data_IF_800298369957
#
_entry.id   IF_800298369957
#
_cell.length_a   1.000
_cell.length_b   1.000
_cell.length_c   1.000
_cell.angle_alpha   90.00
_cell.angle_beta   90.00
_cell.angle_gamma   90.00
#
_symmetry.space_group_name_H-M   'P 1'
#
loop_
_entity.id
_entity.type
_entity.pdbx_description
1 polymer ?
#
# COMPACT_ATOMS: atom_id res chain seq x y z
N UNK A 1 -36.75 34.18 -26.49
CA UNK A 1 -36.30 33.94 -25.32
C UNK A 1 -36.25 32.18 -25.07
N UNK A 2 -35.22 31.50 -25.62
CA UNK A 2 -34.75 30.25 -25.52
C UNK A 2 -35.28 29.49 -24.25
N UNK A 3 -36.13 28.72 -23.96
CA UNK A 3 -36.56 27.87 -22.85
C UNK A 3 -35.95 26.74 -22.73
N UNK A 4 -34.49 26.68 -22.50
CA UNK A 4 -33.85 24.72 -22.11
C UNK A 4 -34.88 23.84 -21.63
N UNK A 5 -34.92 22.92 -22.73
CA UNK A 5 -36.18 21.86 -22.33
C UNK A 5 -35.37 21.24 -21.12
N UNK A 6 -36.70 20.72 -20.59
CA UNK A 6 -36.51 19.69 -19.36
C UNK A 6 -35.68 18.72 -19.54
N UNK A 7 -35.43 17.95 -20.70
CA UNK A 7 -34.14 17.10 -21.19
C UNK A 7 -32.79 17.84 -21.25
N UNK A 8 -33.05 18.96 -21.96
CA UNK A 8 -31.65 19.56 -21.75
C UNK A 8 -31.29 20.04 -20.18
N UNK A 9 -31.83 19.92 -19.36
CA UNK A 9 -31.53 20.19 -17.90
C UNK A 9 -31.27 19.12 -17.47
N UNK A 10 -31.51 18.07 -17.52
CA UNK A 10 -31.51 17.08 -17.08
C UNK A 10 -30.16 16.36 -17.65
N UNK A 11 -29.75 16.80 -18.56
CA UNK A 11 -28.17 16.34 -19.17
C UNK A 11 -27.47 17.25 -18.90
N UNK A 12 -27.67 18.65 -18.69
CA UNK A 12 -26.84 19.52 -17.60
C UNK A 12 -26.35 18.95 -16.31
N UNK A 13 -27.62 18.52 -15.84
CA UNK A 13 -27.23 17.87 -14.32
C UNK A 13 -26.40 16.79 -14.19
N UNK A 14 -26.98 15.44 -14.96
CA UNK A 14 -26.18 14.43 -15.44
C UNK A 14 -24.38 14.61 -15.62
N UNK A 15 -24.27 16.04 -16.42
CA UNK A 15 -23.34 16.00 -17.07
C UNK A 15 -22.41 16.75 -15.45
N UNK A 16 -23.15 17.70 -14.73
CA UNK A 16 -22.71 17.99 -13.52
C UNK A 16 -22.14 16.69 -12.50
N UNK A 17 -22.68 16.07 -12.33
CA UNK A 17 -23.30 14.51 -11.55
C UNK A 17 -22.00 14.02 -11.83
N UNK A 18 -21.66 13.46 -13.20
CA UNK A 18 -20.80 12.45 -13.59
C UNK A 18 -19.06 13.18 -13.51
N UNK A 19 -19.12 14.63 -13.40
CA UNK A 19 -17.78 15.35 -13.20
C UNK A 19 -17.65 15.52 -11.57
N UNK A 20 -18.49 15.30 -10.57
CA UNK A 20 -18.34 15.53 -9.65
C UNK A 20 -17.68 13.92 -8.95
N UNK A 21 -18.32 13.03 -9.27
CA UNK A 21 -18.39 11.87 -9.49
C UNK A 21 -16.91 11.48 -9.48
N UNK A 22 -16.12 11.65 -10.66
CA UNK A 22 -15.19 11.86 -11.25
C UNK A 22 -14.17 12.88 -10.16
N UNK A 23 -13.78 13.69 -10.28
CA UNK A 23 -13.42 14.21 -8.51
C UNK A 23 -13.14 13.30 -7.63
N UNK A 24 -14.34 12.84 -6.85
CA UNK A 24 -14.17 11.81 -6.07
C UNK A 24 -13.23 10.88 -6.34
N UNK A 25 -13.44 10.23 -6.76
CA UNK A 25 -13.12 9.02 -7.35
C UNK A 25 -11.35 9.51 -7.77
N UNK A 26 -11.23 10.17 -8.57
CA UNK A 26 -9.52 11.05 -8.22
C UNK A 26 -8.83 11.52 -7.28
N UNK A 27 -9.65 12.06 -5.77
CA UNK A 27 -9.21 12.66 -4.36
C UNK A 27 -8.83 11.06 -4.03
N UNK A 28 -10.05 10.24 -4.00
CA UNK A 28 -10.11 8.45 -3.74
C UNK A 28 -8.54 7.87 -3.91
N UNK A 29 -8.40 7.75 -5.05
CA UNK A 29 -7.17 7.39 -6.00
C UNK A 29 -5.94 7.81 -4.95
N UNK A 30 -5.88 9.41 -5.39
CA UNK A 30 -4.50 10.24 -4.83
C UNK A 30 -4.60 10.05 -3.49
N UNK A 31 -5.94 9.30 -2.60
CA UNK A 31 -5.51 9.40 -1.21
C UNK A 31 -4.59 7.86 -0.84
N UNK A 32 -5.16 7.01 -1.96
CA UNK A 32 -4.69 5.77 -1.66
C UNK A 32 -2.99 5.63 -2.21
N UNK A 33 -2.86 6.54 -3.36
CA UNK A 33 -1.72 6.54 -3.67
C UNK A 33 -0.30 7.19 -2.37
N UNK A 34 -0.70 8.09 -1.98
CA UNK A 34 -0.06 9.00 -1.02
C UNK A 34 0.23 8.17 0.50
N UNK A 35 -1.16 7.62 0.75
CA UNK A 35 -1.00 6.85 1.95
C UNK A 35 0.04 5.54 1.96
N UNK A 36 -0.55 5.01 0.76
CA UNK A 36 0.66 3.40 0.15
C UNK A 36 2.09 3.63 0.27
N UNK A 37 2.38 4.98 -0.63
CA UNK A 37 3.99 5.32 -0.33
C UNK A 37 3.78 6.01 0.90
N UNK A 38 3.67 6.11 1.31
CA UNK A 38 4.21 6.84 3.22
C UNK A 38 4.32 5.76 3.48
N UNK A 39 3.40 4.63 4.05
CA UNK A 39 3.25 3.52 4.43
C UNK A 39 4.70 2.53 4.08
N UNK A 40 5.26 2.50 2.66
CA UNK A 40 6.30 1.48 2.12
C UNK A 40 7.54 2.13 2.62
N UNK A 41 7.63 3.76 2.59
CA UNK A 41 8.73 4.97 2.96
C UNK A 41 8.76 4.30 4.54
N UNK A 42 7.79 4.66 5.27
CA UNK A 42 7.90 3.79 7.01
C UNK A 42 8.03 2.73 7.26
N UNK A 43 8.14 1.83 6.32
CA UNK A 43 8.60 0.53 6.46
C UNK A 43 10.47 0.72 6.00
N UNK A 44 10.79 1.20 5.34
CA UNK A 44 12.26 1.37 4.89
C UNK A 44 12.44 1.57 6.34
N UNK A 45 12.19 2.59 7.07
CA UNK A 45 13.10 2.43 8.67
C UNK A 45 12.72 2.31 9.66
N UNK A 46 11.14 1.79 10.01
CA UNK A 46 10.96 0.72 10.94
C UNK A 46 11.00 -0.83 10.70
N UNK A 47 11.40 -1.77 10.96
CA UNK A 47 11.20 -3.06 10.60
C UNK A 47 10.39 -3.98 10.72
N UNK A 48 9.39 -3.04 12.19
CA UNK A 48 8.06 -3.36 12.66
C UNK A 48 7.27 -3.27 11.74
N UNK A 49 7.26 -2.34 11.04
CA UNK A 49 6.01 -1.96 9.88
C UNK A 49 6.45 -2.63 8.81
N UNK A 50 7.61 -2.84 8.83
CA UNK A 50 8.01 -3.86 7.43
C UNK A 50 6.99 -4.89 7.62
N UNK A 51 7.79 -5.53 9.20
CA UNK A 51 7.33 -7.08 8.95
C UNK A 51 5.38 -7.59 8.95
N UNK A 52 5.25 -6.31 9.87
CA UNK A 52 3.92 -6.24 9.48
C UNK A 52 2.75 -5.63 8.49
N UNK A 53 3.55 -4.70 7.67
CA UNK A 53 2.83 -4.71 6.61
C UNK A 53 2.81 -5.95 5.31
N UNK A 54 4.46 -6.35 5.23
CA UNK A 54 4.29 -7.96 4.69
C UNK A 54 3.00 -8.89 4.78
N UNK A 55 3.31 -8.91 6.18
CA UNK A 55 1.78 -10.09 6.80
C UNK A 55 0.24 -9.63 6.53
N UNK A 56 0.10 -8.41 7.05
CA UNK A 56 -0.95 -7.71 5.75
C UNK A 56 -1.40 -7.81 4.69
N UNK A 57 -0.51 -8.10 3.94
CA UNK A 57 -0.39 -7.84 2.25
C UNK A 57 -0.86 -9.12 1.79
N UNK A 58 -0.03 -10.39 2.46
CA UNK A 58 -0.21 -11.70 2.04
C UNK A 58 -1.57 -12.14 2.50
N UNK A 59 -2.12 -11.94 3.66
CA UNK A 59 -3.21 -12.05 4.03
C UNK A 59 -4.97 -11.10 3.58
N UNK A 60 -5.13 -9.88 2.73
CA UNK A 60 -5.42 -9.29 2.12
C UNK A 60 -5.43 -9.74 0.48
N UNK A 61 -4.40 -9.92 -0.10
CA UNK A 61 -4.56 -10.12 -1.73
C UNK A 61 -4.42 -11.53 -1.64
N UNK A 62 -5.43 -11.93 -2.56
CA UNK A 62 -5.46 -13.18 -2.92
C UNK A 62 -5.76 -13.32 -4.67
N UNK A 63 -5.74 -12.68 -4.97
CA UNK A 63 -6.09 -12.52 -6.45
C UNK A 63 -4.46 -12.89 -7.70
N UNK A 64 -4.26 -14.31 -8.02
CA UNK A 64 -3.00 -14.36 -8.67
C UNK A 64 -2.14 -12.85 -9.41
N UNK A 65 -3.13 -12.19 -10.40
CA UNK A 65 -2.36 -11.13 -10.56
C UNK A 65 -1.72 -9.62 -9.90
N UNK A 66 -2.99 -9.46 -8.61
CA UNK A 66 -2.90 -8.89 -7.84
C UNK A 66 -1.64 -9.17 -6.54
N UNK A 67 -1.47 -10.57 -6.37
CA UNK A 67 -0.16 -11.14 -6.10
C UNK A 67 1.18 -10.91 -6.74
N UNK A 68 1.24 -11.32 -8.17
CA UNK A 68 2.52 -10.83 -8.60
C UNK A 68 2.28 -9.52 -8.91
N UNK A 69 1.54 -8.28 -8.79
CA UNK A 69 1.88 -7.27 -9.13
C UNK A 69 2.39 -6.49 -7.78
N UNK A 70 2.43 -7.37 -6.53
CA UNK A 70 2.86 -6.92 -5.15
C UNK A 70 3.94 -7.58 -4.55
N UNK A 71 4.44 -8.55 -5.43
CA UNK A 71 5.79 -9.34 -5.33
C UNK A 71 7.01 -8.70 -4.95
N UNK A 72 6.95 -7.49 -5.82
CA UNK A 72 8.48 -6.89 -5.57
C UNK A 72 8.36 -6.01 -4.30
N UNK A 73 7.48 -5.39 -3.84
CA UNK A 73 6.95 -5.03 -2.45
C UNK A 73 7.23 -5.90 -1.88
N UNK A 74 6.59 -7.17 -1.74
CA UNK A 74 6.87 -8.12 -0.48
C UNK A 74 8.58 -8.20 -0.29
N UNK A 75 9.22 -8.59 -1.45
CA UNK A 75 10.51 -8.69 -1.44
C UNK A 75 11.41 -7.24 -0.59
N UNK A 76 10.90 -6.64 -1.02
CA UNK A 76 11.54 -5.09 -0.01
C UNK A 76 11.37 -5.29 1.37
N UNK A 77 10.08 -5.23 1.23
CA UNK A 77 9.33 -4.97 2.81
C UNK A 77 10.23 -6.32 4.08
N UNK A 78 10.18 -8.12 2.94
CA UNK A 78 11.01 -8.70 4.05
C UNK A 78 12.54 -8.57 4.31
N UNK A 79 12.92 -7.78 3.28
CA UNK A 79 14.49 -6.90 3.06
C UNK A 79 14.51 -6.25 4.57
N UNK A 80 13.36 -5.59 4.26
CA UNK A 80 13.73 -4.45 5.41
C UNK A 80 13.50 -4.97 7.12
N UNK A 81 12.77 -6.12 7.24
CA UNK A 81 12.06 -6.52 8.25
C UNK A 81 13.60 -7.09 8.98
N UNK A 82 14.25 -8.19 7.76
CA UNK A 82 15.58 -8.51 8.34
C UNK A 82 16.61 -7.93 8.77
N UNK A 83 16.33 -6.40 8.24
CA UNK A 83 17.97 -5.66 8.99
C UNK A 83 17.78 -5.36 10.23
N UNK A 84 16.42 -5.42 10.56
CA UNK A 84 16.31 -5.21 12.96
C UNK A 84 16.96 -6.76 13.28
N UNK A 85 17.06 -7.93 12.33
CA UNK A 85 17.38 -9.32 12.66
C UNK A 85 19.03 -9.32 13.15
N UNK A 86 19.47 -8.28 12.44
CA UNK A 86 21.16 -7.97 12.62
C UNK A 86 21.71 -7.35 13.75
N UNK A 87 20.74 -6.91 14.48
CA UNK A 87 21.17 -5.64 15.81
C UNK A 87 20.71 -6.40 17.10
N UNK A 88 22.07 -7.32 17.61
CA UNK A 88 22.11 -7.62 18.66
C UNK A 88 21.36 -9.11 19.10
N UNK A 89 22.59 -10.20 20.27
CA UNK A 89 23.59 -9.83 20.18
C UNK A 89 24.26 -11.61 20.05
N UNK A 90 25.34 -11.99 19.53
CA UNK A 90 26.08 -12.99 19.80
C UNK A 90 26.40 -13.51 20.95
N UNK A 91 25.62 -14.49 21.75
CA UNK A 91 26.19 -15.36 23.08
C UNK A 91 26.88 -16.12 22.70
N UNK A 92 28.28 -16.15 22.67
CA UNK A 92 29.29 -16.72 22.57
C UNK A 92 29.17 -18.18 23.95
N UNK A 93 28.90 -19.08 23.29
CA UNK A 93 29.38 -20.24 24.68
C UNK A 93 30.25 -21.23 23.27
N UNK A 94 31.23 -20.74 23.89
CA UNK A 94 32.70 -21.65 23.23
C UNK A 94 33.00 -23.28 23.89
N UNK A 95 33.64 -23.65 22.82
CA UNK A 95 34.13 -25.34 23.05
C UNK A 95 35.07 -24.89 24.11
N UNK A 96 34.95 -25.84 24.80
CA UNK A 96 36.12 -26.52 25.33
C UNK A 96 36.62 -27.76 24.55
N UNK A 97 37.29 -28.44 24.01
CA UNK A 97 38.17 -29.43 24.40
C UNK A 97 38.94 -29.46 25.57
N UNK A 98 38.88 -30.68 26.14
CA UNK A 98 39.62 -31.47 27.06
C UNK A 98 38.92 -33.17 26.83
N UNK A 99 40.45 -33.61 27.15
CA UNK A 99 40.42 -34.88 27.38
C UNK A 99 39.76 -36.46 27.39
#
# INVERSE_FOLDING_TARGET
>A
MAKTTPEQKIAALEAKLARAREQVRARETRGKIVVGAAMISAAETDPKIASLMATKLREVVKREPDIEAIQFVLEKLDAAAKSAGSAAPASSSAKPSVS
#
